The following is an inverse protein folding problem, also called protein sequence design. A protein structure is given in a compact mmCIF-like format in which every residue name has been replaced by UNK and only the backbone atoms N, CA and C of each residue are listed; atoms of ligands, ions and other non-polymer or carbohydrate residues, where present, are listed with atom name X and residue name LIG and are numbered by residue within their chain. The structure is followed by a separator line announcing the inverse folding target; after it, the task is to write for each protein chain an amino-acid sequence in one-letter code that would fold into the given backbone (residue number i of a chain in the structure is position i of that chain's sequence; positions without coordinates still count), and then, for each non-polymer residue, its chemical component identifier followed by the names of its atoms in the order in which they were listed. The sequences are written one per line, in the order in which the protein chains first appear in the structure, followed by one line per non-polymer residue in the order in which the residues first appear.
data_IF_656035508882
#
_entry.id   IF_656035508882
#
_cell.length_a   1.000
_cell.length_b   1.000
_cell.length_c   1.000
_cell.angle_alpha   90.00
_cell.angle_beta   90.00
_cell.angle_gamma   90.00
#
_symmetry.space_group_name_H-M   'P 1'
#
loop_
_entity.id
_entity.type
_entity.pdbx_description
1 polymer ?
#
# COMPACT_ATOMS: atom_id res chain seq x y z
N UNK A 1 -55.22 -39.90 -25.25
CA UNK A 1 -54.70 -39.70 -23.41
C UNK A 1 -52.71 -40.24 -23.62
N UNK A 2 -51.97 -39.55 -23.14
CA UNK A 2 -50.67 -39.65 -23.29
C UNK A 2 -50.15 -40.74 -22.27
N UNK A 3 -49.70 -42.01 -21.79
CA UNK A 3 -49.64 -43.01 -20.73
C UNK A 3 -48.88 -42.17 -19.72
N UNK A 4 -49.35 -42.85 -18.35
CA UNK A 4 -48.68 -42.00 -17.06
C UNK A 4 -47.27 -42.94 -17.22
N UNK A 5 -46.23 -42.24 -16.79
CA UNK A 5 -44.88 -42.96 -16.88
C UNK A 5 -44.82 -43.23 -15.33
N UNK A 6 -44.42 -44.74 -15.23
CA UNK A 6 -44.15 -45.37 -13.93
C UNK A 6 -43.26 -45.11 -13.30
N UNK A 7 -43.32 -43.99 -11.89
CA UNK A 7 -42.63 -44.31 -10.92
C UNK A 7 -41.21 -44.61 -10.84
N UNK A 8 -41.03 -45.80 -10.91
CA UNK A 8 -39.93 -47.45 -11.01
C UNK A 8 -38.71 -46.16 -12.28
N UNK A 9 -39.47 -45.94 -13.65
CA UNK A 9 -39.01 -45.96 -14.17
C UNK A 9 -38.34 -44.42 -14.26
N UNK A 10 -39.13 -43.48 -13.67
CA UNK A 10 -38.63 -41.81 -13.21
C UNK A 10 -37.05 -42.52 -12.19
N UNK A 11 -37.11 -43.19 -11.22
CA UNK A 11 -36.08 -43.38 -10.04
C UNK A 11 -34.78 -43.77 -11.28
N UNK A 12 -35.32 -44.57 -11.82
CA UNK A 12 -34.23 -45.40 -12.83
C UNK A 12 -33.20 -44.25 -13.78
N UNK A 13 -34.07 -43.08 -14.15
CA UNK A 13 -33.32 -42.37 -15.16
C UNK A 13 -32.88 -40.93 -14.24
N UNK A 14 -33.20 -40.91 -12.93
CA UNK A 14 -32.50 -40.08 -11.95
C UNK A 14 -31.41 -40.61 -11.32
N UNK A 15 -31.14 -41.87 -11.46
CA UNK A 15 -30.04 -42.47 -11.12
C UNK A 15 -29.01 -42.38 -11.44
N UNK A 16 -29.38 -41.94 -12.90
CA UNK A 16 -27.93 -41.94 -13.72
C UNK A 16 -26.92 -40.12 -14.08
N UNK A 17 -27.39 -39.78 -13.11
CA UNK A 17 -27.09 -38.51 -13.10
C UNK A 17 -26.07 -37.49 -12.11
N UNK A 18 -25.78 -38.10 -11.10
CA UNK A 18 -24.89 -37.83 -9.53
C UNK A 18 -24.03 -38.48 -9.76
N UNK A 19 -22.90 -38.56 -10.40
CA UNK A 19 -21.30 -38.68 -9.95
C UNK A 19 -21.29 -38.01 -8.59
N UNK A 20 -21.56 -38.04 -7.79
CA UNK A 20 -21.72 -37.20 -6.58
C UNK A 20 -19.59 -37.45 -6.38
N UNK A 21 -18.94 -37.10 -6.19
CA UNK A 21 -17.71 -36.97 -5.88
C UNK A 21 -17.61 -37.06 -4.51
N UNK A 22 -17.92 -38.30 -3.71
CA UNK A 22 -17.68 -38.35 -2.30
C UNK A 22 -15.88 -37.27 -2.16
N UNK A 23 -15.66 -36.24 -2.04
CA UNK A 23 -14.04 -35.79 -1.75
C UNK A 23 -14.25 -36.21 -0.10
N UNK A 24 -12.52 -36.85 0.13
CA UNK A 24 -12.61 -37.28 1.21
C UNK A 24 -12.80 -36.24 2.63
N UNK A 25 -13.22 -36.65 3.52
CA UNK A 25 -13.59 -35.78 4.64
C UNK A 25 -12.74 -34.24 5.17
N UNK A 26 -11.05 -35.48 4.88
CA UNK A 26 -10.13 -34.36 5.05
C UNK A 26 -10.16 -33.33 4.08
N UNK A 27 -10.24 -33.32 2.98
CA UNK A 27 -10.17 -31.98 2.01
C UNK A 27 -11.54 -31.23 2.40
N UNK A 28 -12.17 -31.19 2.27
CA UNK A 28 -13.48 -30.46 3.01
C UNK A 28 -13.59 -30.02 4.16
N UNK A 29 -12.66 -30.32 5.13
CA UNK A 29 -12.28 -29.70 6.40
C UNK A 29 -10.56 -29.04 6.64
N UNK A 30 -10.21 -28.77 5.60
CA UNK A 30 -8.57 -28.49 5.19
C UNK A 30 -9.23 -26.89 4.81
N UNK A 31 -8.48 -25.91 5.46
CA UNK A 31 -8.12 -25.22 4.98
C UNK A 31 -7.66 -24.60 3.31
N UNK A 32 -7.08 -25.64 2.77
CA UNK A 32 -6.87 -25.12 1.44
C UNK A 32 -7.88 -25.89 0.43
N UNK A 33 -9.22 -26.47 1.01
CA UNK A 33 -10.00 -27.09 0.21
C UNK A 33 -10.21 -26.07 -0.70
N UNK A 34 -10.92 -26.41 -2.06
CA UNK A 34 -11.07 -24.85 -3.24
C UNK A 34 -12.40 -24.42 -2.74
N UNK A 35 -13.31 -25.51 -2.17
CA UNK A 35 -14.83 -24.42 -0.92
C UNK A 35 -14.42 -23.84 -0.14
N UNK A 36 -12.97 -23.54 0.92
CA UNK A 36 -13.22 -22.84 1.12
C UNK A 36 -11.72 -21.96 1.56
N UNK A 37 -11.12 -21.52 0.29
CA UNK A 37 -10.63 -20.60 -0.28
C UNK A 37 -10.85 -19.53 -0.37
N UNK A 38 -10.70 -18.49 -0.14
CA UNK A 38 -10.69 -16.91 -0.77
C UNK A 38 -10.13 -17.12 -2.18
N UNK A 39 -11.05 -16.40 -2.63
CA UNK A 39 -10.88 -15.74 -4.07
C UNK A 39 -10.17 -14.39 -4.51
N UNK A 40 -9.13 -14.89 -5.15
CA UNK A 40 -8.48 -13.14 -5.40
C UNK A 40 -8.12 -12.68 -7.19
N UNK A 41 -8.97 -11.46 -7.18
CA UNK A 41 -8.22 -10.65 -8.30
C UNK A 41 -7.57 -10.15 -8.36
N UNK A 42 -6.34 -10.02 -9.59
CA UNK A 42 -5.09 -9.12 -9.16
C UNK A 42 -4.71 -7.82 -10.60
N UNK A 43 -4.75 -7.06 -10.07
CA UNK A 43 -5.20 -5.45 -10.96
C UNK A 43 -3.47 -4.73 -10.66
N UNK A 44 -3.17 -5.23 -12.08
CA UNK A 44 -1.57 -4.24 -12.42
C UNK A 44 -0.84 -5.48 -12.41
N UNK A 45 -0.08 -6.31 -13.65
CA UNK A 45 0.90 -6.87 -13.45
C UNK A 45 2.22 -6.63 -14.27
N UNK A 46 2.84 -5.31 -13.27
CA UNK A 46 4.38 -5.21 -13.30
C UNK A 46 5.40 -5.74 -12.62
N UNK A 47 6.14 -4.67 -12.27
CA UNK A 47 7.44 -4.60 -11.68
C UNK A 47 6.84 -6.08 -9.95
N UNK A 48 5.99 -4.93 -9.31
CA UNK A 48 5.84 -5.34 -7.90
C UNK A 48 4.91 -6.96 -8.08
N UNK A 49 4.15 -6.89 -8.85
CA UNK A 49 3.22 -8.26 -9.34
C UNK A 49 4.36 -10.11 -8.98
N UNK A 50 5.98 -9.49 -9.81
CA UNK A 50 6.79 -10.41 -10.07
C UNK A 50 7.58 -10.21 -9.26
N UNK A 51 8.51 -9.14 -8.56
CA UNK A 51 9.23 -9.11 -7.66
C UNK A 51 8.64 -9.18 -5.88
N UNK A 52 7.11 -9.07 -5.91
CA UNK A 52 6.72 -9.28 -4.54
C UNK A 52 6.18 -10.99 -4.76
N UNK A 53 6.76 -11.86 -5.85
CA UNK A 53 5.88 -13.22 -5.98
C UNK A 53 4.19 -13.32 -5.43
N UNK A 54 3.48 -12.36 -5.85
CA UNK A 54 1.75 -12.26 -5.54
C UNK A 54 1.22 -13.30 -6.14
N UNK A 55 1.71 -13.80 -7.43
CA UNK A 55 1.07 -15.18 -8.06
C UNK A 55 1.60 -16.55 -7.35
N UNK A 56 2.49 -16.36 -6.61
CA UNK A 56 2.74 -17.01 -5.72
C UNK A 56 2.18 -17.57 -4.07
N UNK A 57 1.32 -16.29 -3.71
CA UNK A 57 0.47 -16.79 -2.51
C UNK A 57 -0.62 -17.55 -2.77
N UNK A 58 -0.60 -18.79 -2.29
CA UNK A 58 -1.56 -19.98 -2.19
C UNK A 58 -2.46 -19.76 -1.15
N UNK A 59 -2.40 -18.91 -0.31
CA UNK A 59 -3.38 -18.71 0.96
C UNK A 59 -4.87 -18.57 0.39
N UNK A 60 -4.60 -17.95 -0.76
CA UNK A 60 -5.91 -17.47 -1.36
C UNK A 60 -5.80 -18.02 -2.94
N UNK A 61 -7.27 -18.58 -3.71
CA UNK A 61 -6.69 -19.11 -5.29
C UNK A 61 -6.71 -17.77 -6.02
N UNK A 62 -6.30 -17.61 -7.27
CA UNK A 62 -6.30 -16.69 -7.98
C UNK A 62 -7.71 -17.07 -9.36
N UNK A 63 -8.11 -15.96 -9.27
CA UNK A 63 -9.30 -16.06 -10.48
C UNK A 63 -9.44 -15.32 -11.68
N UNK A 64 -8.86 -14.44 -11.33
CA UNK A 64 -8.84 -13.26 -12.13
C UNK A 64 -7.21 -12.16 -12.41
N UNK A 65 -7.29 -11.13 -13.43
CA UNK A 65 -5.85 -10.70 -13.48
C UNK A 65 -6.53 -9.96 -14.37
N UNK A 66 -6.27 -8.58 -14.42
CA UNK A 66 -6.06 -7.24 -15.08
C UNK A 66 -5.20 -6.44 -15.40
N UNK A 67 -4.66 -5.85 -16.70
CA UNK A 67 -4.25 -4.76 -17.06
C UNK A 67 -3.82 -4.35 -18.19
N UNK A 68 -4.26 -2.97 -18.62
CA UNK A 68 -3.85 -2.00 -19.52
C UNK A 68 -2.97 -2.91 -20.94
N UNK A 69 -2.26 -3.41 -20.82
CA UNK A 69 -1.35 -3.63 -21.64
C UNK A 69 -1.80 -5.14 -22.04
N UNK A 70 -1.76 -5.39 -22.90
CA UNK A 70 -2.35 -6.98 -23.76
C UNK A 70 -1.15 -7.67 -23.20
N UNK A 71 0.07 -6.80 -23.57
CA UNK A 71 1.26 -8.10 -23.61
C UNK A 71 1.41 -9.00 -21.62
N UNK A 72 1.33 -7.48 -21.06
CA UNK A 72 1.30 -8.55 -19.06
C UNK A 72 0.21 -9.02 -19.53
N UNK A 73 -0.76 -8.96 -19.94
CA UNK A 73 -1.95 -9.70 -19.58
C UNK A 73 -1.50 -11.32 -20.14
N UNK A 74 -1.24 -11.30 -21.43
CA UNK A 74 -0.40 -12.58 -21.64
C UNK A 74 0.49 -13.42 -20.70
N UNK A 75 1.59 -12.77 -20.48
CA UNK A 75 2.76 -12.80 -18.72
C UNK A 75 1.90 -13.18 -17.96
N UNK A 76 1.13 -12.46 -17.75
CA UNK A 76 -0.28 -13.19 -16.40
C UNK A 76 -0.76 -14.39 -16.77
N UNK A 77 -1.29 -14.42 -17.39
CA UNK A 77 -1.96 -15.73 -17.86
C UNK A 77 -0.57 -17.04 -17.79
N UNK A 78 0.33 -16.77 -18.39
CA UNK A 78 1.50 -17.81 -18.81
C UNK A 78 1.68 -18.09 -17.00
N UNK A 79 2.15 -16.80 -16.62
CA UNK A 79 2.56 -17.27 -15.34
C UNK A 79 1.88 -18.00 -14.17
N UNK A 80 0.34 -17.83 -14.43
CA UNK A 80 -0.87 -17.76 -13.44
C UNK A 80 -0.89 -20.22 -13.45
N UNK A 81 -0.29 -19.94 -14.89
CA UNK A 81 -0.69 -21.28 -15.56
C UNK A 81 0.45 -22.00 -15.15
N UNK A 82 1.65 -21.54 -14.82
CA UNK A 82 2.61 -22.01 -14.16
C UNK A 82 2.89 -22.75 -12.82
N UNK A 83 2.07 -21.13 -11.67
CA UNK A 83 2.04 -21.40 -10.67
C UNK A 83 1.05 -22.36 -10.25
N UNK A 84 0.11 -22.85 -11.37
CA UNK A 84 -0.90 -24.04 -11.09
C UNK A 84 -2.27 -23.98 -10.31
N UNK A 85 -2.79 -22.41 -11.15
CA UNK A 85 -3.88 -21.80 -11.06
C UNK A 85 -4.59 -22.28 -12.25
N UNK A 86 -4.08 -22.56 -13.19
CA UNK A 86 -5.57 -23.75 -14.38
C UNK A 86 -5.71 -22.29 -15.39
N UNK A 87 -7.13 -22.43 -15.62
CA UNK A 87 -7.04 -20.94 -16.28
C UNK A 87 -8.11 -20.05 -15.41
N UNK A 88 -7.82 -18.81 -15.89
CA UNK A 88 -8.31 -17.61 -14.92
C UNK A 88 -8.69 -16.76 -15.82
N UNK A 89 -9.44 -16.00 -14.84
CA UNK A 89 -10.41 -14.79 -16.52
C UNK A 89 -9.04 -13.58 -16.53
N UNK A 90 -9.32 -12.94 -17.30
CA UNK A 90 -8.29 -12.01 -17.76
C UNK A 90 -8.94 -11.02 -18.85
N UNK A 91 -8.62 -9.59 -18.11
CA UNK A 91 -8.77 -8.51 -19.26
C UNK A 91 -8.33 -7.69 -19.09
N UNK A 92 -8.20 -6.29 -19.66
CA UNK A 92 -8.02 -4.61 -20.07
C UNK A 92 -8.24 -4.30 -19.25
N UNK A 93 -9.61 -4.35 -18.63
CA UNK A 93 -10.48 -3.11 -18.25
C UNK A 93 -11.19 -3.64 -16.17
N UNK A 94 -10.64 -3.47 -15.39
CA UNK A 94 -10.78 -3.85 -13.62
C UNK A 94 -12.19 -3.95 -13.43
N UNK A 95 -13.05 -3.11 -13.96
CA UNK A 95 -14.61 -2.99 -13.98
C UNK A 95 -14.82 -4.09 -14.08
N UNK A 96 -14.91 -4.73 -15.08
CA UNK A 96 -14.90 -6.38 -15.38
C UNK A 96 -14.66 -7.58 -14.28
N UNK A 97 -13.82 -7.32 -13.57
CA UNK A 97 -13.66 -8.38 -12.68
C UNK A 97 -14.35 -7.53 -11.14
N UNK A 98 -14.36 -6.06 -10.66
CA UNK A 98 -14.89 -5.84 -9.73
C UNK A 98 -16.52 -6.45 -10.01
N UNK A 99 -17.32 -6.47 -11.29
CA UNK A 99 -18.58 -6.94 -11.54
C UNK A 99 -18.79 -8.38 -11.20
N UNK A 100 -18.20 -9.25 -10.99
CA UNK A 100 -17.54 -10.49 -10.62
C UNK A 100 -17.97 -10.76 -9.33
N UNK A 101 -18.72 -11.80 -9.33
CA UNK A 101 -19.69 -12.68 -7.84
C UNK A 101 -18.87 -13.60 -7.23
N UNK A 102 -17.57 -14.11 -8.36
CA UNK A 102 -16.68 -14.97 -7.89
C UNK A 102 -15.12 -14.50 -7.33
N UNK A 103 -15.24 -13.06 -6.85
CA UNK A 103 -14.17 -12.52 -6.87
C UNK A 103 -14.48 -11.99 -5.55
N UNK A 104 -13.08 -12.62 -3.91
CA UNK A 104 -13.82 -11.87 -3.10
C UNK A 104 -13.04 -10.86 -2.67
N UNK A 105 -11.58 -11.19 -3.22
CA UNK A 105 -9.92 -10.07 -2.79
C UNK A 105 -10.08 -9.66 -4.09
N UNK A 106 -9.70 -8.13 -3.78
CA UNK A 106 -8.89 -6.82 -4.87
C UNK A 106 -7.81 -7.06 -4.77
N UNK A 107 -6.61 -7.53 -5.02
CA UNK A 107 -5.48 -7.39 -5.07
C UNK A 107 -4.95 -6.12 -5.77
N UNK A 108 -4.26 -5.00 -5.59
CA UNK A 108 -4.07 -3.89 -6.21
C UNK A 108 -2.79 -3.08 -6.36
N UNK A 109 -1.98 -3.84 -7.79
CA UNK A 109 -0.98 -3.97 -7.70
C UNK A 109 -0.20 -2.75 -9.14
N UNK A 110 -1.14 -1.56 -9.48
CA UNK A 110 -1.13 -1.36 -9.97
C UNK A 110 -0.24 0.58 -9.95
N UNK A 111 0.21 1.33 -10.98
CA UNK A 111 1.10 2.88 -9.86
C UNK A 111 -0.13 3.37 -9.30
N UNK A 112 0.59 4.05 -8.18
CA UNK A 112 0.16 4.42 -6.89
C UNK A 112 -1.17 5.32 -7.34
N UNK A 113 -0.96 6.13 -8.89
CA UNK A 113 -2.85 7.15 -9.02
C UNK A 113 -3.77 6.06 -9.39
N UNK A 114 -3.76 5.06 -9.34
CA UNK A 114 -4.86 4.01 -8.96
C UNK A 114 -5.25 3.40 -7.46
N UNK A 115 -4.23 3.40 -7.00
CA UNK A 115 -4.76 2.71 -5.44
C UNK A 115 -6.02 3.46 -5.12
N UNK A 116 -6.29 4.86 -4.70
CA UNK A 116 -7.42 5.42 -4.21
C UNK A 116 -8.74 4.68 -4.78
N UNK A 117 -8.41 5.38 -6.32
CA UNK A 117 -9.64 5.28 -7.27
C UNK A 117 -10.29 3.53 -7.25
N UNK A 118 -9.33 2.60 -7.11
CA UNK A 118 -9.38 1.04 -7.35
C UNK A 118 -10.13 0.49 -5.72
N UNK A 119 -9.48 1.06 -4.90
CA UNK A 119 -9.74 0.86 -3.06
C UNK A 119 -11.27 1.24 -3.26
N UNK A 120 -11.35 2.75 -3.60
CA UNK A 120 -13.35 3.11 -2.92
C UNK A 120 -14.09 1.98 -3.93
N UNK A 121 -13.51 1.93 -5.29
CA UNK A 121 -14.17 0.88 -6.24
C UNK A 121 -14.65 -0.26 -6.04
N UNK A 122 -13.51 -1.17 -5.78
CA UNK A 122 -13.43 -2.26 -4.57
C UNK A 122 -13.94 -2.57 -3.29
N UNK A 123 -14.28 -1.47 -2.97
CA UNK A 123 -15.25 -1.44 -1.81
C UNK A 123 -16.86 -1.09 -1.78
N UNK A 124 -16.93 -0.69 -2.67
CA UNK A 124 -18.13 -0.55 -3.23
C UNK A 124 -18.74 -1.55 -3.99
N UNK A 125 -18.41 -2.32 -4.62
CA UNK A 125 -18.68 -3.77 -4.83
C UNK A 125 -18.82 -4.90 -4.52
N UNK A 126 -18.52 -4.30 -2.73
CA UNK A 126 -18.23 -5.42 -1.83
C UNK A 126 -17.03 -6.14 -2.08
N UNK A 127 -15.99 -6.12 -2.84
CA UNK A 127 -14.41 -7.07 -1.94
C UNK A 127 -13.52 -6.24 -0.99
N UNK A 128 -13.32 -7.33 -0.53
CA UNK A 128 -11.80 -7.16 0.15
C UNK A 128 -10.67 -6.35 -0.08
N UNK A 129 -9.79 -6.16 0.48
CA UNK A 129 -9.07 -4.98 -0.19
C UNK A 129 -7.19 -5.37 0.02
N UNK A 130 -6.68 -5.74 -0.77
CA UNK A 130 -5.24 -5.93 -0.70
C UNK A 130 -4.32 -4.93 -1.39
N UNK A 131 -3.84 -3.14 -1.10
CA UNK A 131 -3.13 -2.51 -1.74
C UNK A 131 -2.04 -2.29 -1.71
N UNK A 132 -1.20 -2.63 -2.41
CA UNK A 132 0.23 -2.26 -2.75
C UNK A 132 0.58 -0.89 -2.26
N UNK A 133 1.47 -0.36 -1.48
CA UNK A 133 1.89 0.81 -1.18
C UNK A 133 3.17 1.68 -2.50
N UNK A 134 2.65 2.80 -2.31
CA UNK A 134 1.73 3.73 -1.13
C UNK A 134 -0.10 3.41 -1.24
N UNK A 135 -0.20 3.73 0.07
CA UNK A 135 -1.89 3.65 -0.36
C UNK A 135 -2.46 4.62 -0.91
N UNK A 136 -2.18 6.02 -1.33
CA UNK A 136 -3.08 6.84 -2.27
C UNK A 136 -1.82 7.79 -2.54
N UNK A 137 -2.08 8.50 -3.62
CA UNK A 137 -1.25 9.76 -4.22
C UNK A 137 -1.69 11.01 -3.25
N UNK A 138 -2.75 10.66 -3.16
CA UNK A 138 -2.85 12.37 -1.81
C UNK A 138 -3.71 11.65 -1.24
N UNK A 139 -3.85 12.86 -0.11
CA UNK A 139 -4.49 12.50 1.23
C UNK A 139 -6.14 12.25 1.24
N UNK A 140 -6.41 13.30 0.01
CA UNK A 140 -7.90 13.44 -0.32
C UNK A 140 -8.42 12.04 -0.62
N UNK A 141 -7.77 11.21 -1.16
CA UNK A 141 -7.85 9.70 -1.96
C UNK A 141 -7.60 9.17 -0.74
N UNK A 142 -7.11 9.42 -0.03
CA UNK A 142 -6.51 8.23 1.59
C UNK A 142 -8.01 8.61 2.27
N UNK A 143 -8.59 9.79 2.40
CA UNK A 143 -9.62 10.08 3.10
C UNK A 143 -10.70 9.27 2.87
N UNK A 144 -11.28 9.21 1.20
CA UNK A 144 -12.22 9.10 0.59
C UNK A 144 -12.01 7.31 0.93
N UNK A 145 -10.76 6.55 0.63
CA UNK A 145 -10.56 5.03 0.84
C UNK A 145 -11.22 4.62 2.42
N UNK A 146 -10.60 5.01 3.15
CA UNK A 146 -11.12 4.94 4.77
C UNK A 146 -12.67 5.44 4.97
N UNK A 147 -13.04 6.36 4.27
CA UNK A 147 -14.53 6.20 4.23
C UNK A 147 -15.04 4.98 3.72
N UNK A 148 -15.18 4.88 2.51
CA UNK A 148 -15.59 3.59 1.41
C UNK A 148 -15.00 2.48 2.12
N UNK A 149 -14.64 1.93 3.07
CA UNK A 149 -14.20 0.45 3.33
C UNK A 149 -14.99 0.48 5.09
N UNK A 150 -14.94 2.08 5.56
CA UNK A 150 -15.48 1.81 6.71
C UNK A 150 -17.58 1.29 6.40
N UNK A 151 -17.87 2.26 5.34
CA UNK A 151 -19.20 2.58 4.85
C UNK A 151 -20.08 1.33 4.72
N UNK A 152 -19.07 0.14 4.41
CA UNK A 152 -19.04 -1.36 3.18
C UNK A 152 -18.80 -2.12 3.60
N UNK A 153 -17.92 -2.09 4.89
CA UNK A 153 -17.49 -2.81 6.34
C UNK A 153 -16.44 -3.65 5.54
N UNK A 154 -15.94 -3.55 4.66
CA UNK A 154 -14.39 -3.90 4.00
C UNK A 154 -13.49 -4.53 4.89
N UNK A 155 -12.53 -5.30 4.73
CA UNK A 155 -11.45 -5.40 4.95
C UNK A 155 -10.33 -4.86 4.19
N UNK A 156 -9.08 -4.13 4.63
CA UNK A 156 -8.31 -3.81 3.76
C UNK A 156 -6.86 -4.17 4.82
N UNK A 157 -6.34 -4.14 3.69
CA UNK A 157 -4.41 -4.71 4.20
C UNK A 157 -3.81 -3.93 3.11
N UNK A 158 -2.91 -2.14 3.51
CA UNK A 158 -2.07 -2.07 3.00
C UNK A 158 -0.48 -3.06 2.88
N UNK A 159 -0.06 -2.96 1.72
CA UNK A 159 1.09 -4.24 1.50
C UNK A 159 2.79 -3.46 1.84
N UNK A 160 2.75 -2.78 3.38
CA UNK A 160 3.97 -3.02 3.83
C UNK A 160 4.30 -3.71 4.56
N UNK A 161 4.99 -4.57 4.94
CA UNK A 161 5.16 -5.02 6.09
C UNK A 161 6.05 -5.05 7.12
N UNK A 162 7.02 -3.85 7.09
CA UNK A 162 8.26 -3.87 7.59
C UNK A 162 7.46 -3.72 9.07
N UNK A 163 6.82 -2.79 9.42
CA UNK A 163 6.38 -2.75 10.75
C UNK A 163 6.34 -3.96 12.01
N UNK A 164 5.81 -5.15 11.65
CA UNK A 164 6.06 -6.47 11.69
C UNK A 164 6.57 -7.22 11.76
N UNK A 165 7.91 -7.24 10.85
CA UNK A 165 9.06 -7.56 10.66
C UNK A 165 10.15 -8.06 11.46
N UNK A 166 10.51 -9.10 11.64
CA UNK A 166 12.18 -8.93 12.21
C UNK A 166 13.11 -8.22 12.20
N UNK A 167 12.66 -8.11 10.82
CA UNK A 167 14.04 -6.62 10.51
C UNK A 167 13.45 -5.47 10.18
N UNK A 168 13.60 -4.54 10.54
CA UNK A 168 13.32 -3.28 10.00
C UNK A 168 14.38 -2.88 8.65
N UNK A 169 13.69 -2.49 8.02
CA UNK A 169 14.57 -2.50 6.60
C UNK A 169 15.24 -2.01 6.51
N UNK A 170 16.86 -2.06 6.13
CA UNK A 170 18.16 -1.87 5.95
C UNK A 170 18.76 -1.41 7.35
N UNK A 171 17.32 -1.39 8.82
CA UNK A 171 17.92 -1.11 9.65
C UNK A 171 18.67 -1.67 10.59
N UNK A 172 18.50 -3.09 10.36
CA UNK A 172 19.22 -3.79 11.36
C UNK A 172 19.24 -4.21 13.01
N UNK A 173 17.63 -3.54 12.69
CA UNK A 173 16.90 -3.97 14.68
C UNK A 173 15.66 -4.45 14.04
N UNK A 174 15.18 -5.10 15.08
CA UNK A 174 13.82 -5.44 14.98
C UNK A 174 12.89 -4.21 15.46
N UNK A 175 11.92 -4.24 15.07
CA UNK A 175 10.48 -3.22 15.27
C UNK A 175 10.05 -3.28 16.92
N UNK A 176 9.93 -5.07 17.80
CA UNK A 176 9.70 -5.01 18.11
C UNK A 176 10.37 -4.58 19.99
N UNK A 177 11.87 -4.79 20.04
CA UNK A 177 12.42 -4.30 20.96
C UNK A 177 12.26 -2.73 21.00
N UNK A 178 12.49 -2.06 19.65
CA UNK A 178 12.13 -0.85 19.94
C UNK A 178 10.62 -0.39 20.51
N UNK A 179 9.41 -0.70 20.05
CA UNK A 179 8.15 -0.62 20.57
C UNK A 179 8.26 -0.72 21.99
N UNK A 180 8.83 -2.00 22.35
CA UNK A 180 8.87 -1.69 23.95
C UNK A 180 9.99 -0.82 25.01
N UNK A 181 10.36 -0.26 24.38
CA UNK A 181 11.31 1.11 24.61
C UNK A 181 10.07 2.15 24.49
N UNK A 182 9.98 2.36 23.83
CA UNK A 182 8.95 3.37 23.21
C UNK A 182 7.60 3.47 24.29
N UNK A 183 6.82 2.24 24.19
CA UNK A 183 5.64 2.08 25.17
C UNK A 183 6.01 1.93 26.79
N UNK A 184 7.49 1.90 27.05
CA UNK A 184 7.76 2.43 28.46
C UNK A 184 8.16 3.88 28.62
N UNK A 185 8.22 4.58 27.51
CA UNK A 185 8.92 5.80 27.66
C UNK A 185 10.13 5.83 28.07
N UNK A 186 11.74 4.62 27.87
CA UNK A 186 12.53 4.90 28.42
C UNK A 186 13.32 6.08 27.58
N UNK A 187 13.47 6.51 26.82
CA UNK A 187 13.48 7.76 25.74
C UNK A 187 13.32 9.01 26.50
N UNK A 188 11.86 9.01 27.72
CA UNK A 188 11.21 10.32 28.02
C UNK A 188 10.23 10.83 26.78
N UNK A 189 10.02 11.59 26.75
CA UNK A 189 8.82 12.29 25.53
C UNK A 189 9.32 13.84 25.81
N UNK A 190 8.60 14.41 24.69
CA UNK A 190 8.66 14.08 22.99
C UNK A 190 10.34 13.27 22.61
N UNK A 191 9.95 12.65 21.34
CA UNK A 191 11.59 11.64 20.72
C UNK A 191 11.79 11.81 18.91
N UNK A 192 12.19 12.61 18.81
CA UNK A 192 12.94 12.44 17.23
C UNK A 192 13.36 11.46 16.71
N UNK A 193 12.92 11.40 15.66
CA UNK A 193 13.21 10.02 14.80
C UNK A 193 13.82 10.68 13.45
N UNK A 194 15.13 10.38 13.09
CA UNK A 194 15.98 10.34 12.32
C UNK A 194 16.10 9.49 11.11
N UNK A 195 15.31 8.72 9.63
CA UNK A 195 15.32 8.60 9.09
C UNK A 195 16.11 8.82 7.57
N UNK A 196 17.15 7.95 7.37
CA UNK A 196 18.36 8.52 6.55
C UNK A 196 19.26 7.32 6.30
N UNK A 197 20.32 7.75 6.13
CA UNK A 197 21.55 6.74 5.74
C UNK A 197 21.61 6.05 7.31
N UNK A 198 20.98 7.08 8.17
CA UNK A 198 21.01 6.42 9.53
C UNK A 198 20.41 5.35 10.01
N UNK A 199 19.31 4.78 9.25
CA UNK A 199 18.11 3.55 8.91
C UNK A 199 18.82 2.79 7.71
N UNK A 200 20.06 3.21 7.05
CA UNK A 200 20.29 2.46 5.72
C UNK A 200 19.08 2.90 4.28
N UNK A 201 18.26 3.67 4.50
CA UNK A 201 17.27 4.41 3.41
C UNK A 201 17.63 4.65 2.38
N UNK A 202 17.82 4.20 1.39
CA UNK A 202 18.24 4.93 0.65
C UNK A 202 17.04 5.43 -0.63
N UNK A 203 17.04 6.98 -0.37
CA UNK A 203 16.13 7.35 -1.33
C UNK A 203 16.58 6.81 -2.89
N UNK A 204 15.49 6.43 -3.63
CA UNK A 204 15.97 6.09 -5.33
C UNK A 204 16.07 7.62 -5.90
N UNK A 205 17.41 8.17 -5.42
CA UNK A 205 16.99 9.41 -6.77
C UNK A 205 16.80 9.26 -8.03
N UNK A 206 17.08 7.99 -8.84
CA UNK A 206 17.55 7.10 -9.97
C UNK A 206 16.26 7.31 -10.67
N UNK A 207 15.07 7.15 -9.83
CA UNK A 207 13.87 8.02 -10.02
C UNK A 207 12.82 9.12 -10.41
N UNK A 208 13.89 9.37 -11.03
CA UNK A 208 13.61 11.29 -11.65
C UNK A 208 12.68 11.07 -12.72
N UNK A 209 11.72 12.42 -12.89
CA UNK A 209 11.72 12.34 -14.11
C UNK A 209 12.22 12.78 -15.33
N UNK A 210 12.28 12.97 -16.70
CA UNK A 210 12.59 13.40 -17.40
C UNK A 210 11.88 14.61 -18.30
N UNK A 211 12.53 15.80 -18.09
CA UNK A 211 12.05 17.00 -18.19
C UNK A 211 11.99 17.54 -19.58
N UNK A 212 12.60 16.62 -20.69
CA UNK A 212 12.27 17.10 -22.25
C UNK A 212 11.61 15.68 -22.59
N UNK A 213 10.49 15.40 -22.33
CA UNK A 213 9.85 14.33 -23.28
C UNK A 213 9.43 14.44 -24.49
N UNK A 214 9.84 14.01 -25.84
CA UNK A 214 8.82 14.39 -26.69
C UNK A 214 8.14 13.68 -27.00
N UNK A 215 6.67 13.47 -27.13
CA UNK A 215 5.99 12.69 -27.41
C UNK A 215 6.04 11.66 -28.60
N UNK A 216 5.56 10.07 -28.39
CA UNK A 216 5.95 9.03 -28.88
C UNK A 216 4.32 8.41 -29.52
N UNK A 217 3.95 8.27 -30.68
CA UNK A 217 2.96 6.79 -30.30
C UNK A 217 2.87 5.97 -29.92
N UNK A 218 1.11 5.68 -29.28
CA UNK A 218 0.80 4.53 -28.28
C UNK A 218 1.18 3.17 -28.95
N UNK A 219 2.25 2.19 -28.07
CA UNK A 219 1.62 0.98 -28.52
C UNK A 219 0.76 0.42 -28.80
N UNK A 220 0.05 -0.37 -30.07
CA UNK A 220 -1.40 -0.88 -30.80
C UNK A 220 -2.08 -1.68 -29.29
N UNK A 221 -1.00 -2.30 -28.53
CA UNK A 221 -1.68 -3.49 -27.47
C UNK A 221 -1.95 -2.36 -26.05
N UNK A 222 -1.22 -1.57 -26.05
CA UNK A 222 -1.50 -0.91 -24.63
C UNK A 222 -2.51 -0.02 -24.87
N UNK A 223 -3.69 0.10 -24.20
CA UNK A 223 -4.36 1.13 -23.51
C UNK A 223 -4.07 2.15 -22.93
N UNK A 224 -3.73 3.42 -23.23
CA UNK A 224 -3.16 4.27 -22.52
C UNK A 224 -3.71 5.51 -21.72
N UNK A 225 -5.09 5.71 -22.78
CA UNK A 225 -6.37 6.36 -21.48
C UNK A 225 -6.95 5.41 -20.11
N UNK A 226 -6.85 4.37 -20.50
CA UNK A 226 -7.07 3.52 -19.33
C UNK A 226 -5.89 2.88 -18.54
N UNK A 227 -4.38 3.45 -18.42
CA UNK A 227 -3.56 3.65 -17.72
C UNK A 227 -3.53 4.63 -17.11
N UNK A 228 -3.80 6.03 -17.90
CA UNK A 228 -3.98 7.19 -17.38
C UNK A 228 -4.84 7.16 -16.12
N UNK A 229 -5.98 6.92 -16.66
CA UNK A 229 -7.30 6.96 -15.46
C UNK A 229 -7.58 8.03 -14.92
N UNK A 230 -7.53 8.34 -13.60
CA UNK A 230 -7.33 9.20 -12.85
C UNK A 230 -6.66 10.69 -12.82
N UNK A 231 -5.45 10.48 -13.60
CA UNK A 231 -4.24 11.49 -13.43
C UNK A 231 -4.75 12.22 -14.64
N UNK A 232 -4.06 13.50 -14.80
CA UNK A 232 -4.28 14.45 -15.91
C UNK A 232 -3.82 14.05 -17.60
N UNK A 233 -4.28 14.11 -17.83
CA UNK A 233 -3.92 13.85 -19.34
C UNK A 233 -2.46 14.59 -20.05
N UNK A 234 -1.66 13.50 -20.26
CA UNK A 234 -0.11 13.59 -20.71
C UNK A 234 -0.38 13.28 -22.44
N UNK A 235 0.50 13.27 -23.12
CA UNK A 235 1.00 12.98 -24.39
C UNK A 235 1.56 11.70 -23.90
N UNK A 236 1.48 10.70 -24.87
CA UNK A 236 2.31 9.15 -24.24
C UNK A 236 3.85 9.47 -24.72
N UNK A 237 4.66 8.65 -23.96
CA UNK A 237 6.09 8.74 -23.48
C UNK A 237 6.07 7.12 -23.28
N UNK A 238 7.37 6.44 -23.35
CA UNK A 238 7.40 5.37 -22.32
C UNK A 238 8.26 5.25 -20.92
N UNK A 239 8.81 6.54 -20.97
CA UNK A 239 9.42 7.42 -19.93
C UNK A 239 8.07 7.33 -18.78
N UNK A 240 7.23 7.34 -18.95
CA UNK A 240 5.66 8.04 -18.49
C UNK A 240 5.20 6.78 -17.99
N UNK A 241 5.92 5.81 -18.82
CA UNK A 241 4.75 4.07 -18.34
C UNK A 241 5.63 3.62 -17.43
N UNK A 242 4.65 2.74 -17.51
CA UNK A 242 5.51 1.11 -16.99
C UNK A 242 6.38 1.38 -15.70
N UNK A 243 8.11 0.91 -15.23
CA UNK A 243 8.94 1.22 -14.27
C UNK A 243 9.21 2.43 -13.80
N UNK A 244 9.17 3.49 -14.78
CA UNK A 244 9.67 5.31 -15.21
C UNK A 244 8.57 6.35 -14.41
N UNK A 245 7.46 5.58 -14.23
CA UNK A 245 6.05 6.58 -13.90
C UNK A 245 6.05 7.27 -12.68
N UNK A 246 7.35 6.19 -11.94
CA UNK A 246 7.59 7.04 -10.41
C UNK A 246 8.58 8.56 -10.45
N UNK A 247 8.97 8.90 -11.45
CA UNK A 247 9.72 10.09 -11.66
C UNK A 247 8.76 11.13 -11.94
N UNK A 248 7.53 11.09 -12.12
CA UNK A 248 6.10 12.20 -12.56
C UNK A 248 5.34 12.73 -11.14
N UNK A 249 5.36 13.49 -10.77
CA UNK A 249 3.90 14.26 -9.89
C UNK A 249 2.74 13.67 -10.08
N UNK A 250 2.24 13.19 -11.73
CA UNK A 250 1.14 12.74 -11.69
C UNK A 250 0.71 11.84 -10.96
N UNK A 251 1.80 10.92 -11.26
CA UNK A 251 1.54 9.07 -11.27
C UNK A 251 1.77 8.68 -9.50
N UNK A 252 3.24 8.87 -8.85
CA UNK A 252 3.67 9.12 -8.08
C UNK A 252 4.66 10.79 -7.14
N UNK A 253 5.24 10.39 -6.50
CA UNK A 253 6.63 11.03 -5.64
C UNK A 253 7.38 10.54 -5.50
N UNK A 254 8.47 10.26 -7.00
CA UNK A 254 9.94 9.57 -6.65
C UNK A 254 10.26 8.64 -6.01
N UNK A 255 11.13 8.77 -5.44
CA UNK A 255 11.53 8.25 -4.26
C UNK A 255 11.31 7.83 -2.67
N UNK A 256 10.28 9.19 -2.80
CA UNK A 256 9.74 9.79 -1.51
C UNK A 256 8.73 9.24 -1.46
N UNK A 257 7.27 8.69 -2.73
CA UNK A 257 6.27 8.66 -2.83
C UNK A 257 6.74 6.75 -3.13
N UNK A 258 7.25 6.86 -3.70
CA UNK A 258 7.15 4.60 -3.85
C UNK A 258 8.18 4.43 -2.62
N UNK A 259 9.12 4.87 -2.02
CA UNK A 259 9.89 4.56 -0.32
C UNK A 259 9.24 4.28 0.27
N UNK A 260 8.60 5.93 0.59
CA UNK A 260 8.81 6.58 1.56
C UNK A 260 7.53 5.63 2.39
N UNK A 261 6.16 5.09 2.73
CA UNK A 261 5.59 4.43 3.23
C UNK A 261 6.17 3.24 3.89
N UNK A 262 7.26 2.47 3.88
CA UNK A 262 8.26 1.38 3.96
C UNK A 262 8.80 2.10 4.75
N UNK A 263 9.11 2.77 5.12
CA UNK A 263 10.40 3.58 6.49
C UNK A 263 9.26 4.08 7.45
N UNK A 264 8.51 4.79 6.64
CA UNK A 264 7.50 5.81 7.22
C UNK A 264 6.39 5.02 8.35
N UNK A 265 6.39 4.26 7.80
CA UNK A 265 4.88 3.07 9.06
C UNK A 265 5.81 2.49 9.91
N UNK A 266 6.93 1.90 9.96
CA UNK A 266 7.53 1.47 11.66
C UNK A 266 7.46 2.83 12.37
N UNK A 267 7.96 3.47 11.80
CA UNK A 267 8.17 4.76 12.76
C UNK A 267 7.30 5.42 13.30
N UNK A 268 6.29 5.78 12.67
CA UNK A 268 4.80 6.07 12.74
C UNK A 268 4.48 5.35 14.12
N UNK A 269 4.56 3.91 13.60
CA UNK A 269 3.85 2.76 14.81
C UNK A 269 4.74 2.52 16.21
N UNK A 270 6.55 2.87 15.89
CA UNK A 270 7.08 3.14 17.10
C UNK A 270 6.65 4.49 17.99
N UNK A 271 6.71 5.98 17.16
CA UNK A 271 6.12 6.71 18.04
C UNK A 271 4.45 6.87 18.36
N UNK A 272 3.71 6.16 18.01
CA UNK A 272 2.32 6.00 18.80
C UNK A 272 1.91 7.20 17.95
N UNK A 273 1.54 7.12 16.62
CA UNK A 273 1.43 8.01 15.60
C UNK A 273 0.26 7.66 14.25
N UNK A 274 -0.30 6.45 14.61
CA UNK A 274 -1.56 5.63 13.83
C UNK A 274 -2.80 6.56 13.92
N UNK A 275 -3.15 7.33 14.95
CA UNK A 275 -4.24 7.88 14.88
C UNK A 275 -4.35 9.74 14.51
N UNK A 276 -2.93 10.08 14.42
CA UNK A 276 -2.85 11.47 14.29
C UNK A 276 -2.02 11.48 12.97
N UNK A 277 -1.37 12.73 12.80
CA UNK A 277 -0.40 13.25 11.40
C UNK A 277 0.64 14.12 12.24
N UNK A 278 1.10 14.61 11.27
CA UNK A 278 2.20 16.03 11.99
C UNK A 278 1.36 17.07 11.40
N UNK A 279 1.80 18.46 12.65
CA UNK A 279 0.75 19.44 12.42
C UNK A 279 1.79 20.75 11.47
N UNK A 280 3.19 20.01 11.27
CA UNK A 280 3.77 21.25 10.22
C UNK A 280 4.51 20.02 9.93
N UNK A 281 4.98 20.74 8.28
CA UNK A 281 6.08 19.89 7.88
C UNK A 281 7.01 21.15 6.99
N UNK A 282 8.44 21.04 7.49
CA UNK A 282 9.34 21.96 6.99
C UNK A 282 10.28 20.99 6.21
N UNK A 283 10.55 21.70 5.15
CA UNK A 283 11.71 21.85 4.21
C UNK A 283 12.93 22.20 3.59
N UNK A 284 13.80 21.74 3.12
CA UNK A 284 15.14 21.88 2.49
C UNK A 284 15.61 20.63 1.23
N UNK A 285 14.91 21.57 -0.09
CA UNK A 285 15.18 20.94 -1.40
C UNK A 285 15.47 21.79 -2.40
N UNK A 286 15.86 21.59 -3.56
CA UNK A 286 16.18 22.30 -5.05
C UNK A 286 14.64 22.53 -5.05
N UNK A 287 14.70 23.66 -6.11
CA UNK A 287 13.58 23.63 -6.74
C UNK A 287 13.09 22.57 -7.86
N UNK A 288 11.80 22.62 -7.69
CA UNK A 288 11.67 21.54 -8.22
C UNK A 288 10.63 21.59 -9.79
N UNK A 289 11.24 20.55 -10.42
CA UNK A 289 9.85 20.67 -12.23
C UNK A 289 8.92 20.41 -11.72
N UNK A 290 7.73 21.08 -12.55
CA UNK A 290 6.41 21.50 -12.71
C UNK A 290 5.85 20.10 -12.68
N UNK A 291 6.44 19.18 -13.35
CA UNK A 291 5.62 17.61 -14.12
C UNK A 291 6.82 16.58 -13.26
N UNK A 292 8.12 16.69 -12.94
CA UNK A 292 8.68 15.57 -13.14
C UNK A 292 9.44 16.23 -11.72
N UNK A 293 9.29 14.48 -11.03
CA UNK A 293 9.64 14.71 -9.47
C UNK A 293 11.45 14.98 -9.16
N UNK A 294 12.25 16.11 -8.86
CA UNK A 294 13.54 15.64 -8.00
C UNK A 294 13.48 15.41 -6.84
N UNK A 295 14.87 15.33 -6.14
CA UNK A 295 15.05 15.51 -4.86
C UNK A 295 14.77 16.60 -4.18
N UNK A 296 15.25 15.78 -2.34
CA UNK A 296 15.31 16.74 -1.56
C UNK A 296 16.63 16.41 -0.50
N UNK A 297 16.89 17.39 -0.09
CA UNK A 297 18.17 17.45 1.67
C UNK A 297 17.71 17.36 2.62
N UNK A 298 16.38 17.68 3.47
CA UNK A 298 15.92 17.28 4.59
C UNK A 298 14.08 17.37 4.45
N UNK A 299 13.16 17.02 5.31
CA UNK A 299 11.82 17.38 6.00
C UNK A 299 12.11 16.77 6.73
N UNK A 300 11.56 17.40 7.69
CA UNK A 300 10.91 17.59 9.18
C UNK A 300 9.42 17.84 8.99
N UNK A 301 9.04 16.61 10.09
CA UNK A 301 7.43 16.62 10.47
C UNK A 301 7.86 16.39 11.76
N UNK A 302 6.59 17.60 12.20
CA UNK A 302 6.55 17.94 14.01
C UNK A 302 4.91 17.44 14.41
N UNK A 303 5.09 16.94 15.28
CA UNK A 303 4.19 16.64 15.62
C UNK A 303 3.40 17.65 16.87
N UNK A 304 2.05 17.31 17.21
CA UNK A 304 1.58 18.06 18.35
C UNK A 304 2.27 18.41 19.62
N UNK A 305 2.57 16.50 19.64
CA UNK A 305 2.91 16.78 21.22
C UNK A 305 4.54 16.63 21.33
N UNK A 306 5.08 17.96 20.00
CA UNK A 306 6.74 17.71 20.13
C UNK A 306 7.23 16.60 19.51
N UNK A 307 7.13 15.53 19.41
CA UNK A 307 7.75 14.47 18.21
C UNK A 307 8.20 14.88 17.15
N UNK A 308 8.77 14.56 16.29
CA UNK A 308 9.63 14.98 14.99
C UNK A 308 9.89 13.51 14.05
N UNK A 309 10.02 13.50 13.02
CA UNK A 309 10.26 12.76 12.34
C UNK A 309 11.41 13.64 11.07
N UNK A 310 12.68 12.85 11.07
CA UNK A 310 13.24 13.63 10.07
C UNK A 310 13.78 12.72 9.01
N UNK A 311 13.43 13.40 7.71
CA UNK A 311 13.75 12.01 6.51
C UNK A 311 15.67 13.22 6.36
N UNK A 312 16.43 12.38 6.01
CA UNK A 312 17.80 12.88 5.57
C UNK A 312 17.90 12.47 4.15
N UNK A 313 17.43 13.08 3.34
CA UNK A 313 17.96 12.71 1.93
C UNK A 313 19.33 12.91 1.47
N UNK A 314 20.54 13.58 1.88
CA UNK A 314 21.65 13.47 1.39
C UNK A 314 22.70 13.33 2.59
N UNK A 315 22.49 12.64 3.35
CA UNK A 315 23.45 12.02 4.29
C UNK A 315 24.12 12.68 5.17
N UNK A 316 23.52 13.81 5.31
CA UNK A 316 23.90 15.02 6.38
C UNK A 316 23.94 14.80 8.02
N UNK A 317 23.03 13.96 8.26
CA UNK A 317 22.74 13.43 9.66
C UNK A 317 23.63 12.19 9.96
N UNK A 318 25.09 11.67 9.26
CA UNK A 318 25.38 10.54 9.68
C UNK A 318 26.09 10.37 10.80
N UNK A 319 25.79 9.34 11.17
CA UNK A 319 26.37 8.80 13.11
C UNK A 319 25.11 9.67 13.77
N UNK A 320 24.10 9.89 13.34
CA UNK A 320 22.74 10.95 14.58
C UNK A 320 22.12 9.47 15.07
N UNK A 321 21.59 9.26 16.01
CA UNK A 321 20.96 8.55 16.36
C UNK A 321 19.29 8.25 15.93
N UNK A 322 19.02 7.02 15.70
CA UNK A 322 17.66 7.10 15.09
C UNK A 322 16.55 7.39 15.92
N UNK A 323 16.77 7.04 17.29
CA UNK A 323 15.50 7.66 18.29
C UNK A 323 16.33 8.62 19.41
N UNK A 324 16.06 9.60 19.45
CA UNK A 324 16.27 10.80 20.31
C UNK A 324 15.42 10.73 21.27
N UNK A 325 15.70 10.80 22.98
CA UNK A 325 14.02 11.90 23.84
C UNK A 325 15.10 12.08 25.04
N UNK A 326 14.61 12.68 25.62
CA UNK A 326 15.09 13.80 26.51
C UNK A 326 15.79 12.74 27.80
N UNK A 327 15.50 11.12 27.36
CA UNK A 327 16.76 10.52 28.77
C UNK A 327 17.45 9.40 27.99
N UNK A 328 17.66 9.51 26.70
CA UNK A 328 18.24 8.77 26.29
C UNK A 328 18.26 8.85 24.26
N UNK A 329 19.00 8.02 23.69
CA UNK A 329 19.59 7.64 22.59
C UNK A 329 19.78 6.26 21.93
N UNK A 330 19.01 6.02 21.05
CA UNK A 330 19.15 4.88 20.32
C UNK A 330 19.62 5.09 18.97
N UNK A 331 20.64 4.15 18.38
CA UNK A 331 21.71 3.89 17.36
C UNK A 331 20.87 2.44 16.71
N UNK A 332 21.55 2.66 15.44
CA UNK A 332 21.00 1.38 14.57
C UNK A 332 21.64 0.16 15.64
N UNK A 333 21.08 -1.11 15.28
CA UNK A 333 21.41 -2.61 16.36
C UNK A 333 21.49 -2.44 17.70
N UNK A 334 20.13 -1.50 17.87
CA UNK A 334 20.13 -1.42 19.90
C UNK A 334 20.99 -0.80 20.43
N UNK A 335 22.58 -0.40 19.91
CA UNK A 335 23.25 0.82 20.76
C UNK A 335 22.58 1.91 21.60
N UNK A 336 22.82 1.91 22.29
CA UNK A 336 22.15 2.82 23.29
C UNK A 336 23.05 3.75 24.16
N UNK A 337 23.02 5.13 24.90
CA UNK A 337 23.32 5.53 25.92
C UNK A 337 23.15 5.48 27.16
N UNK A 338 22.17 4.52 26.69
CA UNK A 338 21.17 4.07 28.38
C UNK A 338 21.75 2.72 29.04
N UNK A 339 22.39 2.49 30.27
CA UNK A 339 23.10 1.31 30.69
C UNK A 339 22.09 0.76 30.37
N UNK A 340 22.91 -0.59 30.21
CA UNK A 340 22.25 -2.41 30.20
C UNK A 340 20.77 -2.51 29.71
N UNK A 341 20.64 -1.63 28.27
CA UNK A 341 19.58 -1.43 27.79
C UNK A 341 18.70 -2.80 27.53
N UNK A 342 20.11 -3.63 27.19
CA UNK A 342 19.07 -4.98 26.47
C UNK A 342 18.66 -5.71 27.49
N UNK A 343 19.45 -6.02 28.55
CA UNK A 343 18.50 -6.51 29.84
C UNK A 343 17.73 -5.66 30.35
N UNK A 344 17.65 -4.76 30.79
CA UNK A 344 16.09 -3.79 30.70
C UNK A 344 14.91 -3.78 29.40
N UNK A 345 14.99 -4.18 28.25
CA UNK A 345 14.38 -4.84 27.40
C UNK A 345 13.62 -5.93 27.39
N UNK A 346 14.40 -6.85 28.02
CA UNK A 346 14.02 -8.09 28.20
C UNK A 346 12.94 -8.69 28.79
N UNK A 347 13.24 -7.90 30.09
CA UNK A 347 12.32 -7.13 31.30
C UNK A 347 10.77 -6.94 30.97
N UNK A 348 10.86 -5.99 29.80
CA UNK A 348 9.66 -5.19 29.56
C UNK A 348 8.80 -6.25 29.29
N UNK A 349 7.40 -5.86 29.49
CA UNK A 349 6.20 -6.24 28.67
C UNK A 349 6.09 -6.88 27.20
N UNK A 350 5.29 -7.40 26.78
CA UNK A 350 5.23 -7.93 24.96
C UNK A 350 4.24 -6.77 24.73
N UNK A 351 4.52 -6.17 23.58
CA UNK A 351 3.33 -5.45 22.48
C UNK A 351 2.51 -6.22 22.56
N UNK A 352 1.41 -5.56 22.74
CA UNK A 352 0.15 -6.27 22.18
C UNK A 352 0.24 -7.21 20.94
N UNK A 353 -0.38 -8.33 20.92
CA UNK A 353 -0.13 -8.74 19.38
C UNK A 353 -1.25 -8.26 17.85
N UNK A 354 -0.62 -8.47 16.89
CA UNK A 354 -1.25 -7.62 15.39
C UNK A 354 -1.70 -8.48 15.15
N UNK A 355 -2.75 -8.43 14.64
CA UNK A 355 -3.29 -9.56 13.35
C UNK A 355 -2.88 -9.14 12.06
N UNK A 356 -1.27 -9.95 12.24
CA UNK A 356 -1.24 -9.91 10.36
C UNK A 356 -1.68 -11.26 9.13
N UNK A 357 -2.41 -12.36 9.81
CA UNK A 357 -2.91 -12.87 8.57
C UNK A 357 -3.93 -12.18 7.94
N UNK A 358 -4.41 -11.97 6.97
CA UNK A 358 -5.18 -11.14 6.26
C UNK A 358 -6.30 -11.93 5.87
N UNK A 359 -6.31 -13.45 5.40
CA UNK A 359 -7.25 -14.38 5.14
C UNK A 359 -8.06 -14.30 6.13
N UNK A 360 -7.30 -14.81 7.57
CA UNK A 360 -8.31 -14.60 8.70
C UNK A 360 -9.28 -13.44 9.13
N UNK A 361 -8.45 -12.46 8.92
CA UNK A 361 -9.23 -11.08 9.10
C UNK A 361 -10.29 -10.76 8.19
N UNK A 362 -10.34 -11.54 6.99
CA UNK A 362 -11.22 -11.03 5.83
C UNK A 362 -12.59 -12.21 6.25
N UNK A 363 -11.48 -13.33 6.84
CA UNK A 363 -12.77 -15.26 7.26
C UNK A 363 -13.72 -14.19 8.48
N UNK A 364 -12.82 -13.69 9.68
CA UNK A 364 -13.33 -13.16 10.82
C UNK A 364 -14.14 -12.13 10.87
N UNK A 365 -14.05 -11.22 9.61
CA UNK A 365 -14.43 -9.59 9.69
C UNK A 365 -13.38 -9.06 10.76
N UNK A 366 -12.16 -9.57 11.43
CA UNK A 366 -11.27 -8.04 11.62
C UNK A 366 -10.42 -7.26 11.23
N UNK A 367 -9.98 -6.30 11.52
CA UNK A 367 -9.30 -5.11 11.38
C UNK A 367 -8.32 -6.09 10.90
N UNK A 368 -7.12 -6.31 9.74
CA UNK A 368 -5.96 -6.29 9.67
C UNK A 368 -5.22 -4.98 10.06
N UNK A 369 -3.87 -5.74 10.63
CA UNK A 369 -3.12 -5.22 11.46
C UNK A 369 -2.82 -4.12 10.78
N UNK A 370 -2.05 -3.67 9.22
CA UNK A 370 -2.00 -3.02 8.54
C UNK A 370 -3.15 -2.60 7.37
N UNK A 371 -4.31 -1.20 8.25
CA UNK A 371 -5.81 -1.44 7.81
C UNK A 371 -5.52 -0.15 7.09
N UNK A 372 -6.84 0.05 6.74
CA UNK A 372 -6.95 1.39 6.22
C UNK A 372 -6.87 3.01 6.70
N UNK A 373 -6.53 2.70 8.29
CA UNK A 373 -6.72 3.89 9.04
C UNK A 373 -5.39 4.56 9.13
N UNK A 374 -4.45 3.09 9.77
CA UNK A 374 -2.99 3.61 10.42
C UNK A 374 -2.35 3.41 8.69
N UNK A 375 -3.05 2.61 7.86
CA UNK A 375 -1.93 2.92 6.64
C UNK A 375 -2.09 4.41 6.28
N UNK A 376 -3.59 5.21 6.27
CA UNK A 376 -3.97 6.65 6.06
C UNK A 376 -3.03 7.40 6.44
N UNK A 377 -2.84 7.16 7.81
CA UNK A 377 -1.69 8.08 8.91
C UNK A 377 -0.35 8.00 7.94
N UNK A 378 0.25 6.60 7.91
CA UNK A 378 1.92 6.42 7.15
C UNK A 378 1.84 7.13 5.73
N UNK A 379 0.56 7.43 5.04
CA UNK A 379 0.63 7.80 3.84
C UNK A 379 0.53 9.31 3.97
N UNK A 380 -0.07 9.77 4.45
CA UNK A 380 -0.24 11.36 5.32
C UNK A 380 1.04 11.92 5.34
N UNK A 381 1.85 11.35 5.71
CA UNK A 381 2.99 11.76 6.50
C UNK A 381 3.94 11.78 4.74
N UNK A 382 3.95 10.69 4.11
CA UNK A 382 4.76 10.90 2.35
C UNK A 382 4.02 11.80 1.90
N UNK A 383 2.70 11.74 1.53
CA UNK A 383 2.15 12.87 1.17
C UNK A 383 2.31 14.62 1.39
N UNK A 384 2.75 14.36 2.78
CA UNK A 384 2.99 15.98 3.15
C UNK A 384 4.48 16.95 2.49
N UNK A 385 5.17 15.37 2.95
CA UNK A 385 6.67 15.70 2.47
C UNK A 385 6.48 16.17 0.59
N UNK A 386 5.54 15.05 -0.31
CA UNK A 386 5.04 15.53 -1.60
C UNK A 386 5.11 16.53 -1.78
N UNK A 387 3.83 17.58 -0.98
CA UNK A 387 3.21 18.41 -0.73
C UNK A 387 4.30 19.68 -0.38
N UNK A 388 4.98 19.64 0.20
CA UNK A 388 6.48 20.22 0.81
C UNK A 388 7.23 20.78 -0.30
N UNK A 389 7.78 19.22 -1.23
CA UNK A 389 8.58 19.23 -2.24
C UNK A 389 7.74 20.07 -3.50
N UNK A 390 6.66 19.82 -3.68
CA UNK A 390 6.08 20.16 -5.03
C UNK A 390 5.66 21.99 -4.62
N UNK A 391 5.70 22.87 -3.57
CA UNK A 391 5.70 23.84 -3.24
C UNK A 391 7.22 24.78 -3.15
N UNK A 392 7.96 23.65 -2.61
CA UNK A 392 9.32 24.00 -2.35
C UNK A 392 9.49 24.92 -0.90
N UNK A 393 8.54 24.94 -0.16
CA UNK A 393 8.51 25.60 1.03
C UNK A 393 7.56 24.24 2.48
N UNK A 394 7.86 24.80 3.56
CA UNK A 394 7.23 24.20 4.23
C UNK A 394 5.49 24.80 4.56
N UNK A 395 4.68 24.30 5.36
CA UNK A 395 3.42 24.90 5.63
C UNK A 395 3.14 24.04 7.24
N UNK A 396 2.00 24.62 7.88
CA UNK A 396 0.96 24.16 8.95
C UNK A 396 0.16 23.54 8.48
N UNK A 397 -0.31 22.23 8.84
CA UNK A 397 -1.48 21.19 8.42
C UNK A 397 -2.42 20.48 10.00
N UNK A 398 -3.58 20.97 9.42
CA UNK A 398 -4.60 20.67 10.52
C UNK A 398 -4.81 19.07 10.14
N UNK A 399 -4.39 18.01 10.92
CA UNK A 399 -4.82 16.74 11.26
C UNK A 399 -6.26 16.30 11.36
N UNK A 400 -7.05 17.14 12.13
CA UNK A 400 -8.44 16.93 12.26
C UNK A 400 -9.29 17.05 10.85
N UNK A 401 -9.22 18.51 10.56
CA UNK A 401 -9.78 19.03 9.18
C UNK A 401 -9.09 18.20 7.91
N UNK A 402 -8.04 17.62 7.96
CA UNK A 402 -7.20 17.21 6.73
C UNK A 402 -6.61 18.34 5.78
N UNK A 403 -6.35 19.71 6.34
CA UNK A 403 -6.32 20.72 5.28
C UNK A 403 -5.05 21.51 5.56
N UNK A 404 -4.47 22.09 4.90
CA UNK A 404 -3.47 23.33 5.10
C UNK A 404 -3.98 24.57 5.95
N UNK A 405 -3.42 24.69 7.05
CA UNK A 405 -4.11 26.21 7.45
C UNK A 405 -3.66 27.16 7.00
N UNK A 406 -4.30 27.86 6.61
CA UNK A 406 -4.56 29.06 5.94
C UNK A 406 -3.17 29.37 4.71
N UNK A 407 -3.58 28.17 3.81
CA UNK A 407 -2.60 27.65 3.04
C UNK A 407 -3.37 27.00 1.49
N UNK A 408 -4.30 27.94 0.64
CA UNK A 408 -4.64 27.43 -0.13
C UNK A 408 -3.63 26.92 -1.29
N UNK A 409 -2.26 27.10 -1.30
CA UNK A 409 -1.58 26.90 -2.07
C UNK A 409 -1.28 25.00 -2.21
N UNK A 410 -0.79 25.07 -0.83
CA UNK A 410 -1.00 23.32 -0.44
C UNK A 410 -1.68 22.86 0.04
N UNK A 411 -3.65 23.22 0.22
CA UNK A 411 -5.01 22.43 -0.38
C UNK A 411 -5.08 21.96 -1.87
N UNK A 412 -4.48 22.66 -2.83
CA UNK A 412 -4.66 22.17 -4.70
C UNK A 412 -4.17 20.70 -4.49
N UNK A 413 -2.58 20.49 -3.56
CA UNK A 413 -2.10 19.09 -3.84
C UNK A 413 -2.47 18.04 -2.37
N UNK A 414 -3.60 18.98 -1.81
CA UNK A 414 -3.81 18.10 -0.79
C UNK A 414 -5.39 16.94 -1.23
N UNK A 415 -6.16 17.74 -1.98
CA UNK A 415 -7.07 17.37 -2.74
C UNK A 415 -7.11 17.66 -3.94
N UNK A 416 -6.75 16.72 -5.51
CA UNK A 416 -6.51 17.19 -6.42
C UNK A 416 -8.18 16.53 -7.52
N UNK A 417 -8.18 17.10 -7.91
CA UNK A 417 -9.48 16.70 -9.32
C UNK A 417 -8.91 15.41 -9.72
N UNK A 418 -9.63 14.40 -9.88
CA UNK A 418 -9.30 13.64 -10.92
C UNK A 418 -10.18 14.08 -12.67
N UNK A 419 -9.18 13.02 -14.12
CA UNK A 419 -9.72 12.97 -14.96
C UNK A 419 -10.76 12.40 -15.08
N UNK A 420 -11.89 13.23 -16.04
CA UNK A 420 -13.19 12.73 -16.18
C UNK A 420 -13.19 11.61 -17.42
N UNK A 421 -14.03 10.48 -16.91
CA UNK A 421 -15.20 10.41 -16.20
C UNK A 421 -14.77 9.95 -14.77
N UNK A 422 -13.58 9.39 -14.34
CA UNK A 422 -13.22 9.09 -12.78
C UNK A 422 -13.59 10.06 -11.72
N UNK A 423 -14.23 9.55 -11.07
CA UNK A 423 -14.81 10.44 -9.82
C UNK A 423 -14.78 9.43 -8.40
N UNK A 424 -14.29 10.06 -7.24
CA UNK A 424 -14.58 9.04 -5.96
C UNK A 424 -15.99 9.24 -5.27
#
# INVERSE_FOLDING_TARGET
MKPAMRRRAFLKRAGAFTAFTVLPARLLRSETAPSNQLTRALLGFGGIAHSGNHLGYKATRLVALCDPDAKRVQDGIAQAEKNGYGKIFACRDFREILARPDVDIIHICTPPHWHGLMSVMAAQAGKDIWCEKPMTRTIGEGRRVMEAVKTNGRIFRLNTWFRFQSGFYGFGTEVKPLKKIMENRLLGWPVKAVVGSVTGFSLKFGWSGQTNIIPQPVPADFDYDLWLGPAPFKPYHPHRTHGTFRGYWDYDGGGLGDMGQHYLDPVQYLLEKDETSPIKVEIDCPPQHPDAVGSFRRITYTYADGCQIVLDGNDSLQGAPFLEGPKGKIWPKLKSDIPNLEAIVAELPEPAPQQTDFVESVKLRRAFALNERNGFRSATIVNLGIVAMRLGRGFAFDPVKLCAVNDPAADRFIYQPMRSPWVM
#
